data_IF_988544652284
#
_entry.id   IF_988544652284
#
_cell.length_a   1.000
_cell.length_b   1.000
_cell.length_c   1.000
_cell.angle_alpha   90.00
_cell.angle_beta   90.00
_cell.angle_gamma   90.00
#
_symmetry.space_group_name_H-M   'P 1'
#
loop_
_entity.id
_entity.type
_entity.pdbx_description
1 polymer ?
#
# COMPACT_ATOMS: atom_id res chain seq x y z
N UNK A 1 -17.23 26.63 65.10
CA UNK A 1 -15.89 26.48 64.12
C UNK A 1 -16.27 27.43 62.96
N UNK A 2 -15.63 27.89 62.14
CA UNK A 2 -15.86 28.90 60.83
C UNK A 2 -15.44 27.86 59.70
N UNK A 3 -16.41 28.05 58.88
CA UNK A 3 -16.25 27.46 57.63
C UNK A 3 -16.09 28.35 56.39
N UNK A 4 -14.67 27.84 55.88
CA UNK A 4 -14.37 28.97 55.19
C UNK A 4 -14.72 28.19 53.47
N UNK A 5 -15.89 28.97 52.93
CA UNK A 5 -16.61 29.05 51.62
C UNK A 5 -15.64 29.38 50.44
N UNK A 6 -14.97 27.92 50.19
CA UNK A 6 -14.07 27.85 48.88
C UNK A 6 -14.71 28.34 47.87
N UNK A 7 -14.38 29.45 47.21
CA UNK A 7 -14.73 30.01 46.32
C UNK A 7 -14.40 29.15 45.05
N UNK A 8 -14.95 28.25 44.32
CA UNK A 8 -14.62 27.25 43.07
C UNK A 8 -15.07 28.23 42.05
N UNK A 9 -13.96 29.00 41.46
CA UNK A 9 -13.81 29.71 40.41
C UNK A 9 -13.65 28.87 39.08
N UNK A 10 -15.14 28.47 39.23
CA UNK A 10 -15.16 28.05 37.35
C UNK A 10 -14.48 28.57 36.60
N UNK A 11 -13.86 27.97 35.96
CA UNK A 11 -13.52 28.08 34.47
C UNK A 11 -14.68 28.53 33.56
N UNK A 12 -14.62 29.81 32.89
CA UNK A 12 -15.49 30.59 32.77
C UNK A 12 -16.08 29.38 31.43
N UNK A 13 -17.54 29.56 31.35
CA UNK A 13 -18.09 28.55 30.05
C UNK A 13 -17.52 28.93 28.84
N UNK A 14 -16.98 30.47 28.44
CA UNK A 14 -16.37 30.64 27.29
C UNK A 14 -15.58 30.21 26.85
N UNK A 15 -14.64 30.29 28.05
CA UNK A 15 -13.09 29.46 27.71
C UNK A 15 -13.37 27.83 27.24
N UNK A 16 -13.90 27.16 27.50
CA UNK A 16 -14.54 26.26 27.15
C UNK A 16 -14.75 26.41 25.73
N UNK A 17 -16.07 26.94 25.31
CA UNK A 17 -16.82 27.26 24.10
C UNK A 17 -15.53 27.73 23.14
N UNK A 18 -14.65 29.22 23.35
CA UNK A 18 -13.14 29.43 22.60
C UNK A 18 -12.90 28.09 22.66
N UNK A 19 -12.32 27.55 23.04
CA UNK A 19 -11.45 25.86 22.65
C UNK A 19 -12.47 24.86 21.66
N UNK A 20 -13.40 24.80 21.83
CA UNK A 20 -14.21 24.18 21.36
C UNK A 20 -14.29 24.48 20.01
N UNK A 21 -14.71 25.45 20.04
CA UNK A 21 -15.15 26.25 18.62
C UNK A 21 -12.98 25.83 17.64
N UNK A 22 -12.12 26.60 18.53
CA UNK A 22 -10.73 25.93 17.48
C UNK A 22 -10.27 24.60 17.43
N UNK A 23 -10.85 23.98 18.60
CA UNK A 23 -10.16 22.81 18.13
C UNK A 23 -11.74 21.84 16.70
N UNK A 24 -12.60 22.56 16.61
CA UNK A 24 -13.52 22.26 15.54
C UNK A 24 -12.84 22.58 14.21
N UNK A 25 -12.38 23.84 14.16
CA UNK A 25 -11.77 24.19 13.07
C UNK A 25 -10.57 23.44 12.12
N UNK A 26 -9.81 23.28 13.45
CA UNK A 26 -8.64 22.09 13.15
C UNK A 26 -9.29 20.55 13.03
N UNK A 27 -10.10 20.33 13.71
CA UNK A 27 -10.45 19.32 12.66
C UNK A 27 -11.18 18.87 11.77
N UNK A 28 -11.81 19.89 11.34
CA UNK A 28 -12.23 20.07 9.89
C UNK A 28 -11.18 20.16 8.76
N UNK A 29 -10.29 21.15 9.33
CA UNK A 29 -8.97 21.06 7.98
C UNK A 29 -7.98 19.75 7.85
N UNK A 30 -7.96 18.94 8.80
CA UNK A 30 -6.82 17.89 8.99
C UNK A 30 -7.74 16.65 8.59
N UNK A 31 -9.53 16.34 8.90
CA UNK A 31 -9.87 15.19 8.47
C UNK A 31 -9.90 14.53 6.71
N UNK A 32 -9.63 15.87 5.89
CA UNK A 32 -9.54 15.00 4.51
C UNK A 32 -8.11 14.30 4.13
N UNK A 33 -7.22 14.58 4.85
CA UNK A 33 -5.89 14.47 4.75
C UNK A 33 -5.61 13.02 5.75
N UNK A 34 -6.66 13.17 7.11
CA UNK A 34 -6.24 11.59 7.60
C UNK A 34 -6.82 10.63 6.86
N UNK A 35 -8.02 10.50 6.09
CA UNK A 35 -8.76 9.68 5.41
C UNK A 35 -7.56 8.76 4.37
N UNK A 36 -6.53 9.84 3.86
CA UNK A 36 -6.41 9.55 2.57
C UNK A 36 -4.34 9.30 3.15
N UNK A 37 -3.90 9.75 4.34
CA UNK A 37 -2.90 8.57 5.39
C UNK A 37 -3.50 7.00 5.54
N UNK A 38 -4.61 7.07 6.06
CA UNK A 38 -5.31 5.71 6.50
C UNK A 38 -5.21 4.91 5.59
N UNK A 39 -6.02 5.39 3.99
CA UNK A 39 -5.76 4.39 3.03
C UNK A 39 -4.19 4.51 2.97
N UNK A 40 -3.59 5.08 2.74
CA UNK A 40 -2.03 5.11 2.60
C UNK A 40 -1.15 3.55 2.87
N UNK A 41 -1.45 3.93 4.36
CA UNK A 41 -0.95 2.98 5.76
C UNK A 41 -1.78 1.38 4.92
N UNK A 42 -3.17 1.38 4.88
CA UNK A 42 -3.76 -0.30 4.79
C UNK A 42 -3.16 -0.33 3.45
N UNK A 43 -2.67 0.45 2.52
CA UNK A 43 -2.46 -0.16 0.90
C UNK A 43 -0.97 -0.83 1.27
N UNK A 44 -0.48 -0.39 2.31
CA UNK A 44 1.09 -1.16 2.15
C UNK A 44 0.71 -2.84 2.35
N UNK A 45 -0.49 -3.67 2.86
CA UNK A 45 -0.72 -4.84 2.77
C UNK A 45 -0.18 -4.96 1.50
N UNK A 46 -1.14 -4.54 0.06
CA UNK A 46 -1.29 -4.47 -1.56
C UNK A 46 0.89 -4.34 -1.81
N UNK A 47 1.16 -3.53 -1.61
CA UNK A 47 2.58 -3.68 -1.73
C UNK A 47 3.84 -4.97 -0.94
N UNK A 48 2.78 -4.74 -0.02
CA UNK A 48 3.73 -6.19 0.88
C UNK A 48 3.43 -7.21 0.08
N UNK A 49 2.08 -8.13 -0.66
CA UNK A 49 1.57 -8.37 -1.02
C UNK A 49 2.44 -8.86 -2.94
N UNK A 50 2.73 -7.66 -3.71
CA UNK A 50 3.87 -7.75 -4.31
C UNK A 50 4.93 -8.00 -4.31
N UNK A 51 5.60 -7.35 -3.15
CA UNK A 51 6.71 -7.74 -2.70
C UNK A 51 7.42 -8.90 -2.56
N UNK A 52 6.36 -10.14 -1.92
CA UNK A 52 6.42 -11.80 -1.59
C UNK A 52 6.40 -11.93 -2.41
N UNK A 53 6.33 -11.85 -4.08
CA UNK A 53 6.28 -12.72 -5.12
C UNK A 53 7.63 -11.79 -6.16
N UNK A 54 8.13 -10.91 -5.91
CA UNK A 54 9.40 -10.83 -6.30
C UNK A 54 10.53 -11.57 -6.81
N UNK A 55 10.69 -12.28 -4.78
CA UNK A 55 11.60 -13.11 -4.99
C UNK A 55 11.75 -14.14 -6.23
N UNK A 56 10.65 -15.00 -6.00
CA UNK A 56 10.41 -16.18 -6.84
C UNK A 56 10.11 -15.82 -8.20
N UNK A 57 9.83 -14.23 -8.79
CA UNK A 57 10.24 -13.80 -10.18
C UNK A 57 12.09 -13.51 -10.05
N UNK A 58 12.29 -13.07 -9.46
CA UNK A 58 14.23 -13.05 -9.76
C UNK A 58 14.22 -13.92 -9.89
N UNK A 59 13.71 -15.27 -9.35
CA UNK A 59 14.94 -16.60 -9.36
C UNK A 59 14.04 -17.29 -10.44
N UNK A 60 13.06 -16.93 -11.10
CA UNK A 60 13.15 -17.54 -12.50
C UNK A 60 13.47 -16.50 -13.57
N UNK A 61 13.57 -15.43 -13.21
CA UNK A 61 14.57 -14.62 -14.48
C UNK A 61 15.81 -15.03 -14.28
N UNK A 62 16.88 -15.59 -13.35
CA UNK A 62 17.93 -16.00 -12.88
C UNK A 62 17.83 -17.79 -13.62
N UNK A 63 17.38 -18.20 -13.65
CA UNK A 63 17.11 -19.82 -13.94
C UNK A 63 16.98 -19.73 -14.98
N UNK A 64 16.23 -18.57 -15.87
CA UNK A 64 15.32 -19.04 -17.66
C UNK A 64 15.79 -18.12 -18.73
N UNK A 65 16.44 -17.20 -18.43
CA UNK A 65 17.41 -16.07 -18.77
C UNK A 65 18.50 -16.78 -19.66
N UNK A 66 19.19 -16.53 -20.59
CA UNK A 66 20.15 -16.49 -21.29
C UNK A 66 21.05 -16.10 -20.61
N UNK A 67 22.54 -15.96 -20.69
CA UNK A 67 23.45 -15.09 -20.77
C UNK A 67 23.35 -13.96 -21.96
N UNK A 68 23.19 -12.94 -21.81
CA UNK A 68 23.60 -11.35 -22.40
C UNK A 68 21.87 -11.11 -22.26
N UNK A 69 20.52 -11.61 -22.19
CA UNK A 69 19.01 -11.49 -22.28
C UNK A 69 18.99 -10.36 -22.18
N UNK A 70 18.66 -9.13 -22.85
CA UNK A 70 18.17 -8.13 -22.06
C UNK A 70 16.69 -7.71 -22.08
N UNK A 71 15.83 -8.74 -22.07
CA UNK A 71 14.30 -9.10 -22.32
C UNK A 71 14.00 -10.05 -21.01
N UNK A 72 12.96 -10.12 -19.76
CA UNK A 72 12.54 -11.07 -19.05
C UNK A 72 11.74 -12.40 -19.81
N UNK A 73 11.95 -13.50 -19.20
CA UNK A 73 11.32 -14.59 -20.28
C UNK A 73 10.13 -14.28 -19.75
N UNK A 74 9.45 -14.65 -21.26
CA UNK A 74 7.82 -14.78 -21.39
C UNK A 74 7.35 -16.02 -20.39
N UNK A 75 8.14 -17.06 -19.73
CA UNK A 75 7.74 -18.24 -19.03
C UNK A 75 7.73 -17.99 -17.67
N UNK A 76 8.26 -17.16 -17.12
CA UNK A 76 7.98 -16.25 -15.99
C UNK A 76 6.46 -15.75 -15.31
N UNK A 77 5.81 -16.88 -15.30
CA UNK A 77 4.36 -16.69 -15.04
C UNK A 77 4.20 -17.13 -13.91
N UNK A 78 2.89 -16.64 -13.65
CA UNK A 78 2.31 -17.22 -12.21
C UNK A 78 2.20 -18.91 -12.32
N UNK A 79 2.58 -20.01 -11.44
CA UNK A 79 2.25 -21.45 -11.59
C UNK A 79 3.42 -22.31 -12.00
N UNK A 80 4.44 -21.42 -12.84
CA UNK A 80 5.39 -22.18 -13.51
C UNK A 80 6.77 -21.67 -12.98
N UNK A 81 7.85 -22.22 -13.00
CA UNK A 81 8.98 -22.25 -13.07
C UNK A 81 9.64 -21.56 -11.54
N UNK A 82 9.13 -21.88 -10.46
CA UNK A 82 8.86 -21.64 -8.94
C UNK A 82 8.17 -20.39 -8.32
N UNK A 83 7.43 -19.69 -9.52
CA UNK A 83 6.71 -18.79 -9.20
C UNK A 83 5.07 -19.44 -8.62
N UNK A 84 4.77 -18.52 -7.57
CA UNK A 84 3.20 -19.57 -6.94
C UNK A 84 2.71 -19.12 -8.03
N UNK A 85 1.18 -20.38 -8.22
CA UNK A 85 -0.15 -19.88 -8.77
C UNK A 85 -0.50 -18.45 -8.18
N UNK A 86 -1.57 -17.61 -8.80
CA UNK A 86 -2.25 -16.16 -8.63
C UNK A 86 -2.77 -17.16 -7.27
N UNK A 87 -2.78 -15.83 -6.55
CA UNK A 87 -4.02 -15.66 -5.53
C UNK A 87 -3.28 -17.01 -4.51
N UNK A 88 -2.20 -17.25 -4.73
CA UNK A 88 -1.37 -18.53 -3.83
C UNK A 88 -1.67 -18.19 -2.31
N UNK A 89 -2.80 -18.04 -1.65
CA UNK A 89 -2.89 -17.63 0.05
C UNK A 89 -2.37 -16.72 -0.04
N UNK A 90 -2.22 -15.41 -0.11
CA UNK A 90 -2.46 -13.67 0.57
C UNK A 90 -3.08 -13.47 0.21
N UNK A 91 -4.06 -13.33 2.18
CA UNK A 91 -4.89 -12.71 2.10
C UNK A 91 -4.75 -11.91 2.79
N UNK A 92 -4.14 -10.63 2.79
CA UNK A 92 -3.87 -9.52 3.90
C UNK A 92 -4.43 -8.42 3.73
N UNK A 93 -5.44 -8.98 4.13
CA UNK A 93 -7.12 -8.20 5.08
C UNK A 93 -7.16 -6.68 4.31
N UNK A 94 -6.27 -6.09 3.25
CA UNK A 94 -6.73 -5.34 2.09
C UNK A 94 -6.39 -5.38 0.70
N UNK A 95 -5.63 -6.84 0.92
CA UNK A 95 -5.23 -7.16 -0.34
C UNK A 95 -5.85 -8.17 -1.02
N UNK A 96 -6.69 -7.81 -2.68
CA UNK A 96 -7.56 -8.32 -2.95
C UNK A 96 -7.16 -9.64 -3.84
N UNK A 97 -5.92 -9.50 -4.24
CA UNK A 97 -5.42 -10.15 -5.51
C UNK A 97 -3.66 -10.16 -5.71
N UNK A 98 -3.28 -10.88 -6.40
CA UNK A 98 -1.80 -10.56 -6.41
C UNK A 98 -1.61 -11.57 -7.58
N UNK A 99 -1.35 -11.40 -8.58
CA UNK A 99 -0.66 -12.18 -9.77
C UNK A 99 0.41 -11.80 -10.79
N UNK A 100 0.80 -12.80 -11.14
CA UNK A 100 2.08 -12.44 -12.54
C UNK A 100 1.59 -12.97 -13.45
N UNK A 101 1.53 -11.96 -14.39
CA UNK A 101 1.45 -12.33 -15.90
C UNK A 101 2.51 -12.93 -16.49
N UNK A 102 2.67 -12.61 -17.72
CA UNK A 102 3.83 -12.64 -18.56
C UNK A 102 5.07 -11.64 -18.46
N UNK A 103 6.45 -12.76 -18.87
CA UNK A 103 7.35 -11.35 -18.33
C UNK A 103 7.93 -10.92 -16.86
N UNK A 104 7.31 -11.70 -16.14
CA UNK A 104 7.37 -11.56 -14.57
C UNK A 104 6.42 -10.54 -13.72
N UNK A 105 5.67 -9.62 -14.73
CA UNK A 105 5.10 -8.61 -14.43
C UNK A 105 4.10 -8.94 -13.05
N UNK A 106 4.04 -8.57 -11.72
CA UNK A 106 3.46 -8.54 -10.87
C UNK A 106 2.33 -7.31 -10.75
N UNK A 107 0.62 -7.89 -10.45
CA UNK A 107 -0.12 -6.78 -10.57
C UNK A 107 -0.75 -7.19 -8.98
N UNK A 108 -0.15 -6.62 -7.86
CA UNK A 108 -1.22 -6.60 -6.47
C UNK A 108 -2.53 -6.10 -6.72
N UNK A 109 -3.76 -5.99 -6.53
CA UNK A 109 -5.14 -5.63 -6.15
C UNK A 109 -5.71 -5.36 -5.11
N UNK A 110 -6.21 -3.83 -4.18
CA UNK A 110 -6.23 -3.80 -3.38
C UNK A 110 -8.28 -4.14 -3.51
N UNK A 111 -8.81 -4.88 -2.23
CA UNK A 111 -10.36 -4.92 -1.91
C UNK A 111 -10.55 -3.19 -2.53
N UNK A 112 -12.14 -3.58 -3.55
CA UNK A 112 -13.21 -2.16 -3.82
C UNK A 112 -13.60 -1.59 -2.56
N UNK A 113 -14.11 -2.57 -1.50
CA UNK A 113 -14.54 -2.10 -0.18
C UNK A 113 -14.00 -1.49 0.53
N UNK A 114 -13.13 -1.51 0.53
CA UNK A 114 -11.83 -0.78 1.43
C UNK A 114 -11.45 0.73 1.22
N UNK A 115 -11.25 0.77 -0.09
CA UNK A 115 -10.97 2.31 -1.02
C UNK A 115 -11.47 2.91 -1.93
N UNK A 116 -13.02 2.23 -1.76
CA UNK A 116 -13.99 2.96 -3.00
C UNK A 116 -14.06 2.70 -4.18
N UNK A 117 -13.28 1.64 -4.55
CA UNK A 117 -12.77 0.94 -6.07
C UNK A 117 -11.35 -0.07 -5.91
N UNK A 118 -11.23 -0.78 -6.48
CA UNK A 118 -9.81 -1.64 -6.44
C UNK A 118 -8.60 -0.41 -7.10
N UNK A 119 -7.70 -0.83 -6.64
CA UNK A 119 -6.55 0.02 -6.87
C UNK A 119 -5.19 -1.18 -6.91
N UNK A 120 -4.66 -0.79 -8.07
CA UNK A 120 -3.32 -1.51 -8.56
C UNK A 120 -2.14 -1.29 -8.24
N UNK A 121 -0.99 -1.83 -7.62
CA UNK A 121 0.51 -1.72 -7.57
C UNK A 121 0.63 -2.92 -8.47
N UNK A 122 1.84 -2.36 -9.45
CA UNK A 122 2.42 -2.90 -9.91
C UNK A 122 3.81 -2.90 -9.82
N UNK A 123 4.29 -4.33 -10.08
CA UNK A 123 5.76 -4.48 -10.22
C UNK A 123 6.05 -4.61 -11.48
N UNK A 124 7.03 -4.14 -12.82
CA UNK A 124 7.46 -4.34 -13.32
C UNK A 124 8.76 -4.95 -13.61
N UNK A 125 9.35 -6.14 -13.61
CA UNK A 125 10.93 -6.15 -13.94
C UNK A 125 11.16 -6.07 -15.53
N UNK A 126 12.26 -5.50 -15.20
CA UNK A 126 13.60 -5.06 -16.75
C UNK A 126 14.97 -6.04 -16.36
N UNK A 127 15.01 -6.39 -17.21
CA UNK A 127 16.29 -7.29 -17.27
C UNK A 127 17.62 -6.28 -17.64
N UNK A 128 18.71 -6.14 -17.60
CA UNK A 128 20.34 -5.71 -18.30
C UNK A 128 21.10 -7.06 -18.77
N UNK A 129 21.62 -6.39 -19.88
CA UNK A 129 22.56 -7.22 -20.66
C UNK A 129 23.73 -8.20 -19.41
N UNK A 130 23.97 -7.10 -18.53
CA UNK A 130 24.88 -7.76 -17.24
C UNK A 130 24.13 -8.34 -16.01
N UNK A 131 22.96 -8.94 -16.58
CA UNK A 131 22.36 -9.79 -15.51
C UNK A 131 21.59 -9.35 -14.36
N UNK A 132 21.42 -7.63 -14.15
CA UNK A 132 21.09 -7.12 -12.98
C UNK A 132 19.02 -7.33 -13.52
N UNK A 133 18.31 -7.29 -12.74
CA UNK A 133 16.71 -7.13 -12.21
C UNK A 133 16.74 -5.85 -11.95
N UNK A 134 16.26 -4.75 -12.65
CA UNK A 134 15.49 -3.45 -12.17
C UNK A 134 13.80 -3.64 -12.37
N UNK A 135 13.28 -3.04 -10.75
CA UNK A 135 11.55 -3.35 -10.80
C UNK A 135 11.38 -1.96 -10.52
N UNK A 136 10.43 -1.59 -11.54
CA UNK A 136 9.95 -0.38 -11.70
C UNK A 136 8.05 -0.42 -11.40
N UNK A 137 8.01 0.52 -9.72
CA UNK A 137 6.41 0.68 -9.94
C UNK A 137 5.40 1.41 -10.41
N UNK A 138 4.39 1.28 -10.81
CA UNK A 138 3.43 1.78 -11.26
C UNK A 138 2.59 1.40 -10.73
N UNK A 139 1.22 1.62 -11.78
CA UNK A 139 -0.72 0.91 -10.96
C UNK A 139 -1.06 2.63 -10.65
N UNK A 140 -2.62 2.46 -10.34
CA UNK A 140 -3.32 3.08 -9.94
C UNK A 140 -3.64 3.50 -8.57
N UNK A 141 -2.52 3.14 -8.06
CA UNK A 141 -2.46 4.10 -6.73
C UNK A 141 -1.49 4.97 -6.73
N UNK A 142 -0.80 5.10 -7.49
CA UNK A 142 0.01 6.63 -7.79
C UNK A 142 -0.85 7.99 -8.15
N UNK A 143 -2.07 7.88 -8.01
CA UNK A 143 -2.78 8.88 -8.58
C UNK A 143 -3.76 9.10 -7.84
N UNK A 144 -4.30 7.83 -6.95
CA UNK A 144 -4.60 7.95 -5.56
C UNK A 144 -3.34 8.17 -4.37
N UNK A 145 -2.60 8.48 -4.33
CA UNK A 145 -1.43 8.82 -3.50
C UNK A 145 -1.50 7.82 -2.34
N UNK A 146 -1.71 6.90 -2.55
CA UNK A 146 -1.40 5.39 -1.63
C UNK A 146 -0.46 5.13 -1.92
N UNK A 147 0.37 4.73 -2.74
CA UNK A 147 1.89 4.47 -3.54
C UNK A 147 2.26 5.66 -4.41
#
# INVERSE_FOLDING_TARGET
MKTTKKSASGFFIVEILIVLVIIGILVVALLPNLQTYTKRAQFQDVVAGASAVRSAVDLCIVRVASVGATTVPASCVAGSNGIPANNAAIDTGFLGSVTTAANGVITATSYSTNFGGAYTYILTPALSASGFVTWTPSGTCQAAGYC
#
